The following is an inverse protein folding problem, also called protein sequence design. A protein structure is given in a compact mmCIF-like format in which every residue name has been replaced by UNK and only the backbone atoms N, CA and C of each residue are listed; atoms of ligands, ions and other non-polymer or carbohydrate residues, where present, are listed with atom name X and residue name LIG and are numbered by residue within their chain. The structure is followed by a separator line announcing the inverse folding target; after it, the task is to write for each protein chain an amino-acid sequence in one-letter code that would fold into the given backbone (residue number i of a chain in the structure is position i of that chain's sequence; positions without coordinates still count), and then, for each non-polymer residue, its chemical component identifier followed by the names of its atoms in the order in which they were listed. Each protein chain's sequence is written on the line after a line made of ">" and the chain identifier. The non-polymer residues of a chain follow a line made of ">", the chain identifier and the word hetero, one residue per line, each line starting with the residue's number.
data_IF_785190398002
#
_entry.id   IF_785190398002
#
_cell.length_a   1.000
_cell.length_b   1.000
_cell.length_c   1.000
_cell.angle_alpha   90.00
_cell.angle_beta   90.00
_cell.angle_gamma   90.00
#
_symmetry.space_group_name_H-M   'P 1'
#
loop_
_entity.id
_entity.type
_entity.pdbx_description
1 polymer ?
#
# COMPACT_ATOMS: atom_id res chain seq x y z
N UNK A 1 25.67 -2.98 -14.46
CA UNK A 1 24.75 -4.30 -14.67
C UNK A 1 23.65 -3.39 -14.92
N UNK A 2 22.67 -3.63 -15.88
CA UNK A 2 21.69 -2.87 -16.27
C UNK A 2 20.12 -3.76 -15.86
N UNK A 3 19.60 -2.73 -15.25
CA UNK A 3 18.06 -3.25 -14.79
C UNK A 3 17.09 -4.54 -15.51
N UNK A 4 17.28 -5.97 -14.83
CA UNK A 4 16.70 -6.80 -15.94
C UNK A 4 15.26 -6.89 -15.63
N UNK A 5 14.14 -6.70 -16.63
CA UNK A 5 13.17 -6.30 -16.10
C UNK A 5 12.70 -7.98 -15.97
N UNK A 6 12.09 -7.95 -14.85
CA UNK A 6 11.58 -9.48 -14.48
C UNK A 6 10.15 -9.46 -15.25
N UNK A 7 10.12 -10.51 -16.18
CA UNK A 7 9.18 -10.46 -17.49
C UNK A 7 8.23 -11.02 -17.25
N UNK A 8 8.01 -11.11 -16.18
CA UNK A 8 6.24 -11.74 -15.32
C UNK A 8 5.45 -10.43 -15.66
N UNK A 9 5.32 -9.56 -15.97
CA UNK A 9 4.62 -8.05 -16.24
C UNK A 9 4.42 -7.82 -17.74
N UNK A 10 4.19 -7.90 -18.49
CA UNK A 10 3.31 -7.77 -20.29
C UNK A 10 2.25 -6.82 -20.08
N UNK A 11 1.27 -6.49 -18.78
CA UNK A 11 0.91 -5.60 -18.27
C UNK A 11 0.19 -5.36 -17.22
N UNK A 12 0.31 -4.23 -16.65
CA UNK A 12 -0.04 -4.28 -15.01
C UNK A 12 -1.72 -3.98 -15.06
N UNK A 13 -2.44 -5.27 -14.87
CA UNK A 13 -3.67 -5.58 -15.03
C UNK A 13 -4.35 -4.79 -14.08
N UNK A 14 -4.96 -3.49 -14.00
CA UNK A 14 -6.23 -3.16 -13.26
C UNK A 14 -6.86 -4.01 -13.04
N UNK A 15 -7.15 -4.97 -11.89
CA UNK A 15 -7.85 -5.95 -11.64
C UNK A 15 -9.34 -5.97 -11.00
N UNK A 16 -9.51 -4.63 -10.67
CA UNK A 16 -10.71 -4.15 -10.39
C UNK A 16 -10.48 -3.01 -8.62
N UNK A 17 -11.98 -2.84 -8.15
CA UNK A 17 -11.72 -1.77 -7.63
C UNK A 17 -12.49 -2.39 -5.66
N UNK A 18 -11.30 -2.41 -4.69
CA UNK A 18 -12.20 -2.92 -3.16
C UNK A 18 -12.65 -1.73 -2.26
N UNK A 19 -13.95 -1.60 -2.13
CA UNK A 19 -14.17 -0.22 -1.61
C UNK A 19 -14.64 -0.52 0.43
N UNK A 20 -14.09 0.08 1.32
CA UNK A 20 -13.97 0.28 2.37
C UNK A 20 -14.89 0.98 3.27
N UNK A 21 -16.25 0.47 3.02
CA UNK A 21 -17.46 1.69 3.73
C UNK A 21 -17.99 1.67 4.70
N UNK A 22 -18.72 2.32 5.14
CA UNK A 22 -19.08 2.96 6.61
C UNK A 22 -20.25 1.52 6.96
N UNK A 23 -19.20 0.76 8.17
CA UNK A 23 -20.03 -0.96 8.85
C UNK A 23 -18.73 -1.67 8.57
N UNK A 24 -17.69 -1.70 7.96
CA UNK A 24 -17.20 -2.54 7.57
C UNK A 24 -15.94 -1.92 8.51
N UNK A 25 -15.07 -3.27 8.29
CA UNK A 25 -13.68 -3.30 9.63
C UNK A 25 -12.60 -2.19 9.52
N UNK A 26 -12.21 -1.74 10.02
CA UNK A 26 -11.09 -0.77 10.50
C UNK A 26 -9.72 -1.51 10.71
N UNK A 27 -9.57 -2.37 10.28
CA UNK A 27 -8.35 -3.55 9.87
C UNK A 27 -8.84 -4.56 8.60
N UNK A 28 -8.20 -4.13 7.55
CA UNK A 28 -8.16 -4.87 6.31
C UNK A 28 -7.10 -5.84 6.09
N UNK A 29 -6.92 -6.98 5.92
CA UNK A 29 -6.29 -7.89 5.43
C UNK A 29 -5.82 -8.10 4.20
N UNK A 30 -5.07 -7.57 3.51
CA UNK A 30 -5.17 -7.48 1.20
C UNK A 30 -4.54 -9.13 1.43
N UNK A 31 -4.88 -9.64 0.42
CA UNK A 31 -4.07 -10.75 -0.14
C UNK A 31 -3.60 -10.84 -1.33
N UNK A 32 -2.52 -11.64 -1.41
CA UNK A 32 -1.74 -11.56 -2.56
C UNK A 32 -2.23 -12.02 -4.29
N UNK A 33 -3.88 -12.14 -4.23
CA UNK A 33 -4.39 -12.61 -5.52
C UNK A 33 -5.06 -10.92 -5.48
N UNK A 34 -4.87 -9.79 -4.83
CA UNK A 34 -5.52 -8.84 -5.12
C UNK A 34 -4.97 -7.68 -6.13
N UNK A 35 -3.12 -8.47 -6.11
CA UNK A 35 -3.13 -7.35 -7.20
C UNK A 35 -3.32 -7.43 -8.00
N UNK A 36 -3.12 -5.58 -7.98
CA UNK A 36 -3.73 -5.06 -9.50
C UNK A 36 -5.51 -4.09 -9.29
N UNK A 37 -5.46 -4.29 -7.96
CA UNK A 37 -6.86 -4.24 -7.46
C UNK A 37 -6.53 -2.35 -6.50
N UNK A 38 -7.59 -1.55 -6.41
CA UNK A 38 -7.13 -0.19 -6.00
C UNK A 38 -7.99 -0.18 -4.82
N UNK A 39 -8.03 0.04 -3.66
CA UNK A 39 -8.52 0.25 -2.66
C UNK A 39 -8.87 1.51 -2.37
N UNK A 40 -10.42 1.80 -1.98
CA UNK A 40 -11.00 2.88 -1.90
C UNK A 40 -11.72 2.84 -0.17
N UNK A 41 -10.60 3.66 0.24
CA UNK A 41 -11.34 4.14 2.16
C UNK A 41 -12.25 5.06 1.92
N UNK A 42 -13.64 4.17 2.77
CA UNK A 42 -14.66 5.44 2.83
C UNK A 42 -15.06 5.52 4.82
N UNK A 43 -14.23 4.30 4.90
CA UNK A 43 -14.58 4.02 6.09
C UNK A 43 -13.97 5.39 7.37
N UNK A 44 -15.17 5.38 8.22
CA UNK A 44 -15.22 7.19 9.17
C UNK A 44 -14.11 6.93 10.20
N UNK A 45 -13.00 6.17 10.19
CA UNK A 45 -11.96 6.11 10.99
C UNK A 45 -10.38 5.48 10.40
N UNK A 46 -9.52 5.60 11.34
CA UNK A 46 -8.11 4.84 10.87
C UNK A 46 -8.36 3.52 10.65
N UNK A 47 -8.12 3.59 8.75
CA UNK A 47 -8.10 2.04 8.89
C UNK A 47 -6.32 1.51 8.15
N UNK A 48 -6.52 0.36 8.75
CA UNK A 48 -4.99 -0.44 8.28
C UNK A 48 -5.09 -1.33 7.71
N UNK A 49 -4.52 -1.28 6.34
CA UNK A 49 -4.16 -2.18 5.18
C UNK A 49 -3.00 -3.20 5.79
N UNK A 50 -3.47 -4.45 6.06
CA UNK A 50 -2.25 -5.14 6.08
C UNK A 50 -1.67 -6.32 5.13
N UNK A 51 -0.33 -5.94 4.29
CA UNK A 51 -0.44 -6.64 2.77
C UNK A 51 0.10 -8.43 3.54
N UNK A 52 0.31 -8.93 2.84
CA UNK A 52 0.99 -10.19 2.86
C UNK A 52 2.41 -10.27 3.15
N UNK A 53 2.69 -11.36 3.38
CA UNK A 53 4.42 -11.55 3.30
C UNK A 53 5.03 -11.23 2.18
N UNK A 54 6.72 -10.55 2.02
CA UNK A 54 7.23 -10.14 0.79
C UNK A 54 7.27 -11.40 -0.48
N UNK A 55 7.58 -12.19 0.63
CA UNK A 55 7.85 -13.26 -0.38
C UNK A 55 6.91 -14.14 -1.46
N UNK A 56 5.53 -14.08 -0.62
CA UNK A 56 4.19 -13.54 -1.80
C UNK A 56 3.91 -12.80 -3.06
N UNK A 57 4.86 -11.65 -2.41
CA UNK A 57 4.60 -10.11 -3.19
C UNK A 57 5.42 -10.10 -4.43
N UNK A 58 6.50 -10.66 -4.38
CA UNK A 58 7.15 -10.27 -5.62
C UNK A 58 6.41 -10.16 -7.20
N UNK A 59 6.77 -8.76 -7.59
CA UNK A 59 6.34 -8.22 -8.70
C UNK A 59 4.76 -8.03 -8.72
N UNK A 60 4.04 -7.94 -7.83
CA UNK A 60 2.71 -7.46 -7.18
C UNK A 60 2.89 -6.03 -6.52
N UNK A 61 1.30 -5.64 -7.54
CA UNK A 61 0.97 -3.75 -7.00
C UNK A 61 -0.27 -3.78 -6.51
N UNK A 62 -0.57 -2.55 -5.57
CA UNK A 62 -1.53 -2.01 -4.69
C UNK A 62 -1.81 -1.10 -4.86
N UNK A 63 -2.80 -0.09 -4.93
CA UNK A 63 -3.24 1.05 -4.90
C UNK A 63 -4.32 1.36 -4.12
N UNK A 64 -3.90 2.20 -2.71
CA UNK A 64 -4.58 2.80 -1.77
C UNK A 64 -4.93 4.21 -2.21
N UNK A 65 -6.38 4.51 -1.68
CA UNK A 65 -6.95 5.91 -2.11
C UNK A 65 -8.11 6.06 -0.77
N UNK A 66 -7.60 7.74 -0.23
CA UNK A 66 -8.68 7.53 0.87
C UNK A 66 -9.84 8.41 0.01
N UNK A 67 -11.76 8.70 0.48
CA UNK A 67 -12.18 9.21 -0.06
C UNK A 67 -12.78 10.02 1.29
N UNK A 68 -12.65 9.45 2.17
CA UNK A 68 -12.70 10.63 3.63
C UNK A 68 -11.78 10.97 4.21
N UNK A 69 -11.70 12.07 5.01
CA UNK A 69 -10.85 12.65 5.71
C UNK A 69 -10.37 12.04 6.72
N UNK A 70 -9.91 10.44 6.71
CA UNK A 70 -9.33 9.76 7.44
C UNK A 70 -7.79 8.94 7.29
N UNK A 71 -7.09 8.62 8.36
CA UNK A 71 -6.14 8.38 8.05
C UNK A 71 -6.03 6.55 7.47
N UNK A 72 -5.03 6.51 6.75
CA UNK A 72 -4.64 5.00 5.83
C UNK A 72 -3.49 4.55 6.86
N UNK A 73 -3.83 3.48 7.23
CA UNK A 73 -2.06 2.64 7.74
C UNK A 73 -1.96 1.76 6.79
N UNK A 74 -0.56 1.46 5.74
CA UNK A 74 -0.49 0.60 4.92
C UNK A 74 0.82 -0.14 5.78
N UNK A 75 0.70 -1.49 6.06
CA UNK A 75 1.68 -1.92 7.04
C UNK A 75 2.45 -3.65 6.26
N UNK A 76 3.58 -4.14 6.46
CA UNK A 76 3.74 -5.22 6.07
C UNK A 76 3.69 -6.00 6.90
N UNK A 77 3.09 -6.00 8.30
CA UNK A 77 3.35 -6.54 9.60
C UNK A 77 4.27 -5.81 10.72
N UNK A 78 5.10 -6.97 11.46
CA UNK A 78 6.01 -6.55 12.61
C UNK A 78 7.67 -6.35 12.01
N UNK A 79 7.22 -6.34 10.62
CA UNK A 79 9.07 -6.29 9.93
C UNK A 79 8.98 -5.01 9.26
N UNK A 80 10.46 -4.52 9.42
CA UNK A 80 10.76 -3.32 8.77
C UNK A 80 10.79 -3.42 7.12
N UNK A 81 10.14 -3.65 6.82
CA UNK A 81 9.83 -4.10 4.96
C UNK A 81 9.64 -2.71 4.18
N UNK A 82 9.05 -2.00 4.46
CA UNK A 82 8.84 -1.09 3.85
C UNK A 82 9.20 0.21 3.44
N UNK A 83 10.15 0.59 2.11
CA UNK A 83 10.98 1.88 1.99
C UNK A 83 9.93 2.55 1.68
N UNK A 84 10.14 4.44 1.22
CA UNK A 84 9.59 5.28 0.60
C UNK A 84 8.24 6.43 1.38
N UNK A 85 7.82 7.07 1.13
CA UNK A 85 6.63 8.21 1.65
C UNK A 85 7.28 9.16 1.76
N UNK A 86 6.66 10.31 1.60
CA UNK A 86 6.93 11.99 0.99
C UNK A 86 7.86 12.63 2.23
N UNK A 87 7.72 12.32 3.22
CA UNK A 87 8.31 13.16 4.55
C UNK A 87 9.61 12.51 5.38
N UNK A 88 9.82 11.43 5.36
CA UNK A 88 11.34 11.02 5.50
C UNK A 88 11.76 9.51 4.61
N UNK A 89 12.22 10.20 3.80
CA UNK A 89 13.52 8.88 3.47
C UNK A 89 13.75 7.98 4.53
N UNK A 90 13.07 6.99 5.21
CA UNK A 90 13.08 5.80 6.03
C UNK A 90 12.95 4.79 4.72
N UNK A 91 14.67 3.92 5.43
CA UNK A 91 14.67 2.25 5.00
C UNK A 91 13.81 1.59 5.63
N UNK A 92 12.96 0.58 5.51
CA UNK A 92 13.22 -0.44 6.68
C UNK A 92 12.48 -0.56 7.91
N UNK A 93 10.52 0.32 7.28
CA UNK A 93 10.02 0.51 8.51
C UNK A 93 8.88 -0.32 8.20
N UNK A 94 8.42 -0.40 9.36
CA UNK A 94 7.00 -1.38 9.09
C UNK A 94 5.66 -0.86 9.14
N UNK A 95 5.18 0.64 8.51
CA UNK A 95 4.47 0.37 8.06
C UNK A 95 4.55 1.91 7.51
N UNK A 96 3.52 2.53 6.71
CA UNK A 96 3.54 3.75 5.79
C UNK A 96 2.14 4.42 5.94
N UNK A 97 1.71 5.41 6.51
CA UNK A 97 0.74 6.47 7.19
C UNK A 97 0.51 7.55 6.29
N UNK A 98 -0.62 7.71 6.12
CA UNK A 98 -1.44 8.88 5.24
C UNK A 98 -1.49 10.09 6.27
N UNK A 99 -1.37 11.17 5.46
CA UNK A 99 -1.77 12.73 6.41
C UNK A 99 -3.10 12.76 6.58
N UNK A 100 -4.44 11.77 6.40
CA UNK A 100 -5.58 12.15 7.09
C UNK A 100 -6.43 12.47 6.10
N UNK A 101 -6.29 12.99 4.71
CA UNK A 101 -6.84 13.82 4.11
C UNK A 101 -7.78 13.12 2.59
N UNK A 102 -8.66 13.50 2.68
CA UNK A 102 -9.55 13.43 0.98
C UNK A 102 -8.26 13.12 -0.40
N UNK A 103 -8.30 12.24 -0.82
CA UNK A 103 -7.86 12.29 -1.93
C UNK A 103 -6.24 11.67 -1.61
N UNK A 104 -5.58 11.38 -0.55
CA UNK A 104 -4.48 10.72 -0.01
C UNK A 104 -4.36 9.53 -0.71
N UNK A 105 -3.28 9.23 -1.83
CA UNK A 105 -2.94 8.10 -2.88
C UNK A 105 -2.18 7.66 -2.71
N UNK A 106 -1.20 6.07 -2.34
CA UNK A 106 -0.18 5.56 -2.90
C UNK A 106 -0.25 4.13 -3.60
N UNK A 107 0.56 3.80 -4.23
CA UNK A 107 1.17 2.52 -4.96
C UNK A 107 1.86 1.97 -3.89
N UNK A 108 1.59 0.62 -3.45
CA UNK A 108 2.47 -0.45 -3.10
C UNK A 108 3.15 -1.15 -4.20
N UNK A 109 4.58 -1.45 -4.14
CA UNK A 109 4.95 -2.67 -4.74
C UNK A 109 5.88 -3.72 -3.97
N UNK A 110 6.15 -4.46 -4.75
CA UNK A 110 6.70 -5.73 -3.95
C UNK A 110 7.81 -5.82 -4.88
N UNK A 111 9.17 -6.60 -4.15
CA UNK A 111 10.70 -7.15 -5.21
C UNK A 111 10.63 -8.33 -4.67
N UNK A 112 9.87 -8.89 -3.74
CA UNK A 112 10.04 -10.13 -3.22
C UNK A 112 10.82 -10.43 -1.69
N UNK A 113 11.63 -9.00 -1.74
CA UNK A 113 11.85 -8.65 -0.23
C UNK A 113 11.74 -7.64 0.34
N UNK A 114 11.46 -6.70 -0.26
CA UNK A 114 10.87 -5.40 0.44
C UNK A 114 9.46 -4.83 -0.02
N UNK A 115 8.64 -3.90 0.32
CA UNK A 115 7.89 -3.10 -0.09
C UNK A 115 8.17 -1.81 -0.45
N UNK A 116 7.98 -1.31 -1.71
CA UNK A 116 8.30 -0.09 -1.79
C UNK A 116 6.79 0.83 -2.38
N UNK A 117 6.95 1.91 -1.36
CA UNK A 117 5.89 2.98 -1.05
C UNK A 117 6.22 3.86 -2.11
N UNK A 118 5.24 4.38 -3.20
CA UNK A 118 5.21 5.33 -3.93
C UNK A 118 4.27 6.58 -3.96
N UNK A 119 4.18 7.34 -3.20
CA UNK A 119 2.84 7.99 -2.47
C UNK A 119 2.72 8.97 -4.47
N UNK A 120 1.32 9.01 -4.31
CA UNK A 120 0.62 9.96 -6.19
C UNK A 120 0.09 11.34 -5.35
N UNK A 121 -0.24 11.46 -4.00
CA UNK A 121 -0.77 12.60 -3.44
C UNK A 121 -0.98 12.37 -1.80
N UNK A 122 -1.15 13.33 -1.37
CA UNK A 122 -0.96 13.47 0.04
C UNK A 122 0.72 13.52 0.73
N UNK A 123 0.28 13.60 1.56
CA UNK A 123 1.46 12.98 3.17
C UNK A 123 1.71 11.34 3.03
N UNK A 124 2.79 10.88 2.75
CA UNK A 124 3.08 9.46 3.50
C UNK A 124 3.97 9.79 4.33
N UNK A 125 3.82 9.00 5.85
CA UNK A 125 5.17 8.87 6.80
C UNK A 125 5.32 7.67 6.66
N UNK A 126 6.86 7.39 6.46
CA UNK A 126 6.90 6.03 7.08
C UNK A 126 7.24 5.90 8.81
N UNK A 127 7.28 4.72 9.23
CA UNK A 127 7.77 4.66 10.78
C UNK A 127 7.80 3.48 10.90
N UNK A 128 8.92 3.01 11.80
CA UNK A 128 8.62 1.45 12.84
C UNK A 128 8.28 1.29 13.94
#
# INVERSE_FOLDING_TARGET
>A
MGATRDLALTELPLRGIAINETGDSNAVSVVASDSGVIFINEFAGTTTYTLPTVDLMKGKAYVFTSNVAQTIVVTGGTTDVMSGGTASIQVDGDKVTSGGNIGDCCAVICDGTNYFVFPFSGTWTNSG
#
